data_IF_476767283077
#
_entry.id   IF_476767283077
#
_cell.length_a   1.000
_cell.length_b   1.000
_cell.length_c   1.000
_cell.angle_alpha   90.00
_cell.angle_beta   90.00
_cell.angle_gamma   90.00
#
_symmetry.space_group_name_H-M   'P 1'
#
loop_
_entity.id
_entity.type
_entity.pdbx_description
1 polymer ?
#
# COMPACT_ATOMS: atom_id res chain seq x y z
N UNK A 1 8.91 -0.27 5.41
CA UNK A 1 8.09 -1.44 5.86
C UNK A 1 6.29 -0.66 5.52
N UNK A 2 6.18 0.56 6.82
CA UNK A 2 4.51 0.80 6.89
C UNK A 2 4.23 1.27 5.23
N UNK A 3 4.72 1.75 4.51
CA UNK A 3 4.32 2.31 3.03
C UNK A 3 4.09 0.55 1.97
N UNK A 4 4.65 0.01 2.27
CA UNK A 4 4.48 -1.79 1.49
C UNK A 4 3.00 -1.93 1.42
N UNK A 5 3.04 -1.45 3.63
CA UNK A 5 1.49 -2.80 3.56
C UNK A 5 0.31 -1.42 3.74
N UNK A 6 0.55 -0.38 3.74
CA UNK A 6 -0.49 1.15 3.53
C UNK A 6 -1.04 1.15 2.51
N UNK A 7 -0.96 0.82 1.27
CA UNK A 7 -2.32 0.13 0.37
C UNK A 7 -3.14 -0.83 0.30
N UNK A 8 -2.59 -2.17 1.13
CA UNK A 8 -3.77 -2.86 1.29
C UNK A 8 -4.54 -2.51 2.91
N UNK A 9 -3.90 -1.74 3.85
CA UNK A 9 -4.56 -1.54 4.85
C UNK A 9 -5.46 -0.16 4.36
N UNK A 10 -4.97 0.75 4.02
CA UNK A 10 -6.53 1.38 3.15
C UNK A 10 -7.39 0.44 2.35
N UNK A 11 -7.16 -0.15 1.40
CA UNK A 11 -8.11 -0.82 0.46
C UNK A 11 -9.22 -2.09 1.60
N UNK A 12 -8.55 -2.54 2.66
CA UNK A 12 -9.07 -3.40 3.59
C UNK A 12 -10.75 -3.67 3.70
N UNK A 13 -11.76 -2.54 3.62
CA UNK A 13 -12.44 -2.02 3.35
C UNK A 13 -13.12 -2.81 2.05
N UNK A 14 -12.73 -3.24 1.06
CA UNK A 14 -12.54 -4.23 0.10
C UNK A 14 -13.08 -5.47 0.26
N UNK A 15 -12.52 -5.84 1.48
CA UNK A 15 -12.29 -7.29 2.13
C UNK A 15 -13.18 -7.43 3.12
N UNK A 16 -13.20 -6.53 4.10
CA UNK A 16 -13.85 -6.12 5.25
C UNK A 16 -15.98 -6.37 4.64
N UNK A 17 -16.13 -5.09 3.90
CA UNK A 17 -17.88 -5.38 3.68
C UNK A 17 -18.40 -6.84 3.09
N UNK A 18 -17.85 -7.87 3.19
CA UNK A 18 -17.94 -9.47 3.18
C UNK A 18 -17.82 -9.77 4.49
N UNK A 19 -17.51 -9.16 5.35
CA UNK A 19 -17.36 -9.93 6.75
C UNK A 19 -18.49 -9.65 7.60
N UNK A 20 -18.99 -11.21 8.31
CA UNK A 20 -20.48 -11.14 9.07
C UNK A 20 -20.37 -10.76 10.33
N UNK A 21 -19.06 -9.45 10.75
CA UNK A 21 -18.71 -8.61 11.92
C UNK A 21 -18.10 -7.60 12.08
N UNK A 22 -17.78 -6.68 12.41
CA UNK A 22 -16.54 -6.05 13.31
C UNK A 22 -15.77 -6.94 14.08
N UNK A 23 -16.35 -7.51 14.85
CA UNK A 23 -15.23 -8.52 15.84
C UNK A 23 -14.57 -9.53 14.85
N UNK A 24 -15.23 -10.48 14.05
CA UNK A 24 -15.05 -11.05 12.80
C UNK A 24 -13.83 -10.73 12.20
N UNK A 25 -13.91 -8.92 11.36
CA UNK A 25 -13.04 -8.57 10.46
C UNK A 25 -11.79 -8.39 11.68
N UNK A 26 -11.78 -8.29 12.89
CA UNK A 26 -10.70 -7.97 14.02
C UNK A 26 -9.72 -8.94 13.95
N UNK A 27 -10.71 -10.02 14.12
CA UNK A 27 -10.07 -11.19 14.54
C UNK A 27 -9.44 -11.86 13.71
N UNK A 28 -10.47 -11.96 12.76
CA UNK A 28 -9.63 -12.01 11.33
C UNK A 28 -7.81 -11.44 11.25
N UNK A 29 -8.10 -10.51 11.33
CA UNK A 29 -7.09 -9.62 10.60
C UNK A 29 -5.37 -10.05 11.85
N UNK A 30 -6.09 -9.69 13.19
CA UNK A 30 -5.17 -10.21 14.05
C UNK A 30 -4.09 -11.50 13.99
N UNK A 31 -4.98 -12.38 13.86
CA UNK A 31 -4.52 -13.88 13.92
C UNK A 31 -4.04 -13.78 12.82
N UNK A 32 -4.78 -13.44 11.66
CA UNK A 32 -4.30 -13.71 9.96
C UNK A 32 -2.67 -13.02 10.06
N UNK A 33 -2.40 -11.79 10.26
CA UNK A 33 -1.04 -11.38 9.71
C UNK A 33 -0.52 -11.20 10.66
N UNK A 34 -0.16 -10.98 12.16
CA UNK A 34 0.73 -11.21 12.80
C UNK A 34 1.77 -12.44 13.00
N UNK A 35 0.53 -13.37 13.11
CA UNK A 35 1.21 -14.93 13.44
C UNK A 35 1.72 -15.38 11.97
N UNK A 36 1.40 -15.03 11.08
CA UNK A 36 1.90 -15.59 9.17
C UNK A 36 2.73 -14.91 9.22
N UNK A 37 2.94 -13.36 9.36
CA UNK A 37 4.55 -12.83 9.30
C UNK A 37 5.63 -13.08 10.41
N UNK A 38 5.58 -13.52 11.88
CA UNK A 38 6.45 -13.67 12.37
C UNK A 38 6.97 -15.48 12.03
N UNK A 39 6.30 -16.37 11.33
CA UNK A 39 6.22 -17.23 11.30
C UNK A 39 7.10 -17.74 9.73
N UNK A 40 6.41 -16.80 8.80
CA UNK A 40 7.29 -16.91 7.43
C UNK A 40 8.41 -15.91 7.60
N UNK A 41 8.89 -14.99 8.51
CA UNK A 41 9.50 -14.16 8.81
C UNK A 41 11.01 -15.01 9.30
N UNK A 42 10.56 -15.58 10.29
CA UNK A 42 11.07 -16.62 10.96
C UNK A 42 11.82 -18.00 10.03
N UNK A 43 11.22 -18.09 9.06
CA UNK A 43 11.31 -19.64 8.44
C UNK A 43 12.46 -18.69 6.92
N UNK A 44 12.25 -17.69 6.91
CA UNK A 44 13.22 -16.28 5.44
C UNK A 44 14.50 -16.80 6.55
N UNK A 45 14.43 -16.43 8.18
CA UNK A 45 15.62 -15.66 8.18
C UNK A 45 16.34 -17.72 8.40
N UNK A 46 15.91 -18.50 8.95
CA UNK A 46 16.67 -19.66 9.40
C UNK A 46 17.04 -20.46 8.00
N UNK A 47 16.13 -20.24 7.01
CA UNK A 47 16.63 -20.93 5.74
C UNK A 47 17.71 -19.67 5.34
N UNK A 48 17.86 -18.73 5.15
CA UNK A 48 18.95 -18.17 4.78
C UNK A 48 20.23 -18.37 5.30
N UNK A 49 20.13 -18.42 6.83
CA UNK A 49 20.82 -19.10 7.48
C UNK A 49 21.75 -19.92 7.20
N UNK A 50 20.79 -20.84 6.62
CA UNK A 50 21.15 -22.55 6.58
C UNK A 50 21.98 -22.45 5.15
N UNK A 51 21.38 -21.65 4.47
CA UNK A 51 22.09 -21.35 2.85
C UNK A 51 23.78 -21.24 2.94
N UNK A 52 24.21 -20.23 4.32
CA UNK A 52 25.08 -19.60 4.33
C UNK A 52 26.23 -20.66 4.73
N UNK A 53 25.88 -21.66 5.96
CA UNK A 53 26.68 -22.85 6.01
C UNK A 53 27.01 -23.90 5.08
N UNK A 54 25.48 -24.33 4.27
CA UNK A 54 25.55 -25.13 3.13
C UNK A 54 26.56 -24.77 1.98
N UNK A 55 25.96 -23.09 1.37
CA UNK A 55 26.43 -22.43 0.09
C UNK A 55 27.64 -21.65 0.14
N UNK A 56 28.41 -21.48 1.06
CA UNK A 56 28.91 -20.47 1.54
C UNK A 56 28.26 -18.71 1.14
N UNK A 57 27.22 -19.01 0.98
CA UNK A 57 26.96 -17.53 1.23
C UNK A 57 24.67 -17.21 1.85
N UNK A 58 24.48 -16.16 1.82
CA UNK A 58 23.41 -16.03 2.04
C UNK A 58 22.24 -16.03 0.71
N UNK A 59 21.50 -16.76 0.54
CA UNK A 59 20.57 -16.49 -0.52
C UNK A 59 19.09 -16.64 -0.06
N UNK A 60 18.97 -15.19 -0.34
CA UNK A 60 17.44 -15.02 0.17
C UNK A 60 16.43 -15.01 -0.79
N UNK A 61 16.73 -15.08 -1.99
CA UNK A 61 15.47 -15.34 -3.03
C UNK A 61 15.31 -16.96 -3.29
N UNK A 62 13.96 -17.06 -3.03
CA UNK A 62 13.33 -18.59 -2.27
C UNK A 62 13.46 -19.43 -4.72
N UNK A 63 13.56 -18.40 -5.24
CA UNK A 63 13.60 -19.06 -7.08
C UNK A 63 14.94 -19.24 -7.20
N UNK A 64 16.27 -18.84 -6.69
CA UNK A 64 17.41 -19.11 -6.63
C UNK A 64 18.15 -20.37 -5.72
N UNK A 65 17.11 -20.41 -4.39
CA UNK A 65 17.45 -21.23 -3.73
C UNK A 65 17.20 -22.51 -4.59
N UNK A 66 15.68 -22.81 -5.25
CA UNK A 66 15.48 -24.11 -5.33
C UNK A 66 16.03 -24.45 -6.67
N UNK A 67 16.87 -23.57 -7.70
CA UNK A 67 17.92 -23.89 -8.12
C UNK A 67 18.32 -24.65 -7.86
N UNK A 68 19.02 -24.75 -7.08
CA UNK A 68 20.63 -25.61 -6.11
C UNK A 68 19.92 -26.98 -6.05
N UNK A 69 18.65 -27.13 -5.65
CA UNK A 69 18.59 -28.61 -5.58
C UNK A 69 18.66 -29.73 -6.31
N UNK A 70 19.10 -30.71 -6.76
CA UNK A 70 19.43 -32.04 -7.70
C UNK A 70 18.56 -32.58 -8.27
N UNK A 71 17.48 -32.33 -7.13
CA UNK A 71 16.21 -33.38 -7.47
C UNK A 71 15.21 -32.40 -8.70
N UNK A 72 15.20 -33.08 -9.83
CA UNK A 72 13.91 -32.28 -10.13
C UNK A 72 12.96 -32.25 -9.76
N UNK A 73 12.02 -33.23 -9.33
CA UNK A 73 10.74 -33.77 -8.35
C UNK A 73 10.81 -32.48 -7.69
N UNK A 74 11.30 -32.61 -6.67
CA UNK A 74 11.69 -31.53 -5.80
C UNK A 74 11.48 -29.97 -6.34
N UNK A 75 11.90 -29.60 -7.37
CA UNK A 75 11.90 -28.55 -8.12
C UNK A 75 10.83 -28.24 -8.64
N UNK A 76 10.40 -28.80 -9.29
CA UNK A 76 8.87 -29.27 -9.74
C UNK A 76 7.92 -28.59 -8.78
N UNK A 77 7.70 -29.68 -7.91
CA UNK A 77 6.60 -29.48 -7.11
C UNK A 77 6.66 -28.27 -6.24
N UNK A 78 7.89 -27.57 -5.44
CA UNK A 78 8.37 -26.27 -4.99
C UNK A 78 8.21 -25.22 -5.72
N UNK A 79 8.33 -25.05 -7.22
CA UNK A 79 8.13 -24.39 -8.28
C UNK A 79 6.69 -23.72 -8.47
N UNK A 80 5.54 -24.78 -8.42
CA UNK A 80 4.37 -25.16 -8.80
C UNK A 80 3.63 -24.38 -7.17
N UNK A 81 4.33 -24.54 -6.52
CA UNK A 81 3.71 -23.71 -4.67
C UNK A 81 3.53 -22.74 -4.80
N UNK A 82 5.46 -22.21 -5.30
CA UNK A 82 5.55 -20.68 -5.63
C UNK A 82 4.94 -19.73 -6.37
N UNK A 83 4.62 -20.69 -7.53
CA UNK A 83 3.86 -20.12 -8.29
C UNK A 83 1.96 -19.85 -8.05
N UNK A 84 1.29 -20.63 -7.17
CA UNK A 84 0.16 -20.20 -6.11
C UNK A 84 0.25 -19.72 -5.04
N UNK A 85 1.39 -19.65 -4.21
CA UNK A 85 1.56 -18.23 -3.48
C UNK A 85 1.92 -16.93 -3.99
N UNK A 86 2.05 -17.15 -5.08
CA UNK A 86 2.40 -15.65 -6.08
C UNK A 86 1.40 -15.02 -6.36
N UNK A 87 0.14 -15.79 -7.08
CA UNK A 87 -0.22 -16.12 -7.83
C UNK A 87 -2.11 -15.45 -6.72
N UNK A 88 -2.14 -16.44 -5.91
CA UNK A 88 -3.28 -15.97 -4.71
C UNK A 88 -2.86 -14.79 -3.96
N UNK A 89 -1.59 -14.56 -3.46
CA UNK A 89 -1.64 -12.75 -3.34
C UNK A 89 -1.23 -11.87 -3.96
N UNK A 90 -1.24 -11.97 -5.11
CA UNK A 90 -1.13 -10.87 -5.81
C UNK A 90 -2.65 -10.47 -6.45
N UNK A 91 -3.30 -11.64 -6.53
CA UNK A 91 -4.69 -11.55 -6.89
C UNK A 91 -5.46 -10.42 -5.92
N UNK A 92 -5.42 -10.92 -4.07
CA UNK A 92 -5.65 -10.33 -3.57
C UNK A 92 -5.35 -9.01 -3.25
N UNK A 93 -3.76 -9.16 -2.91
CA UNK A 93 -3.20 -7.69 -2.62
C UNK A 93 -3.58 -6.46 -3.56
N UNK A 94 -3.58 -6.53 -4.88
CA UNK A 94 -2.93 -6.12 -6.20
C UNK A 94 -3.97 -6.07 -7.12
N UNK A 95 -5.17 -6.85 -7.71
CA UNK A 95 -6.42 -6.36 -8.34
C UNK A 95 -7.59 -6.60 -8.07
N UNK A 96 -8.03 -6.59 -6.51
CA UNK A 96 -8.96 -6.60 -6.37
C UNK A 96 -9.55 -5.13 -6.36
N UNK A 97 -8.75 -4.19 -5.52
CA UNK A 97 -8.46 -2.77 -5.08
C UNK A 97 -9.07 -1.77 -6.45
N UNK A 98 -7.90 -1.93 -7.45
CA UNK A 98 -7.92 -1.49 -8.87
C UNK A 98 -9.27 -1.76 -9.34
N UNK A 99 -9.40 -3.20 -9.38
CA UNK A 99 -10.60 -3.64 -10.31
C UNK A 99 -12.05 -3.06 -9.69
N UNK A 100 -12.41 -2.58 -8.00
CA UNK A 100 -13.34 -2.28 -7.54
C UNK A 100 -13.51 -0.49 -8.40
N UNK A 101 -12.16 -0.44 -7.87
CA UNK A 101 -12.27 1.52 -8.14
C UNK A 101 -12.36 1.47 -9.94
N UNK A 102 -12.21 0.72 -11.06
CA UNK A 102 -12.29 0.80 -12.17
C UNK A 102 -14.04 0.44 -12.46
N UNK A 103 -15.05 -0.71 -11.64
CA UNK A 103 -15.89 -0.62 -11.57
C UNK A 103 -16.50 0.64 -10.73
N UNK A 104 -16.50 1.13 -10.20
CA UNK A 104 -17.28 2.42 -9.20
C UNK A 104 -16.87 3.37 -10.48
N UNK A 105 -15.72 3.91 -10.93
CA UNK A 105 -15.80 4.48 -12.02
C UNK A 105 -16.66 4.92 -12.82
N UNK A 106 -16.91 3.78 -13.75
CA UNK A 106 -17.63 4.19 -14.75
C UNK A 106 -19.16 2.47 -14.62
N UNK A 107 -19.50 2.56 -14.11
CA UNK A 107 -20.52 1.02 -13.09
C UNK A 107 -21.26 0.83 -14.32
N UNK A 108 -21.68 1.12 -15.43
CA UNK A 108 -22.58 1.19 -16.55
C UNK A 108 -22.07 0.50 -17.41
N UNK A 109 -20.27 1.29 -17.73
CA UNK A 109 -19.61 0.50 -18.85
C UNK A 109 -18.30 -0.61 -18.25
N UNK A 110 -17.83 -0.85 -16.80
CA UNK A 110 -17.17 -1.50 -16.48
C UNK A 110 -17.12 -2.35 -15.47
N UNK A 111 -17.37 -4.16 -15.41
CA UNK A 111 -17.81 -4.44 -14.50
C UNK A 111 -16.35 -4.97 -13.72
N UNK A 112 -16.54 -5.80 -12.52
CA UNK A 112 -15.64 -5.77 -11.79
C UNK A 112 -14.60 -7.16 -12.54
N UNK A 113 -14.76 -8.26 -13.38
CA UNK A 113 -14.19 -8.49 -14.43
C UNK A 113 -13.85 -7.90 -15.11
N UNK A 114 -14.12 -6.94 -16.23
CA UNK A 114 -13.50 -6.06 -16.68
C UNK A 114 -12.68 -4.80 -16.50
N UNK A 115 -12.78 -4.55 -15.07
CA UNK A 115 -11.55 -3.70 -14.16
C UNK A 115 -10.67 -4.70 -13.79
N UNK A 116 -10.70 -6.13 -13.36
CA UNK A 116 -9.43 -7.13 -13.29
C UNK A 116 -8.67 -6.94 -14.82
N UNK A 117 -8.97 -7.36 -15.74
CA UNK A 117 -9.00 -7.15 -17.20
C UNK A 117 -7.74 -6.35 -17.76
N UNK A 118 -8.54 -4.65 -16.83
CA UNK A 118 -8.05 -3.37 -17.55
C UNK A 118 -6.57 -3.28 -16.09
N UNK A 119 -7.01 -3.93 -14.90
CA UNK A 119 -5.77 -3.87 -13.87
C UNK A 119 -4.21 -4.80 -14.22
N UNK A 120 -4.71 -5.85 -14.95
CA UNK A 120 -3.81 -6.89 -15.61
C UNK A 120 -2.99 -6.27 -16.38
N UNK A 121 -3.59 -5.80 -17.68
CA UNK A 121 -3.12 -5.16 -19.13
C UNK A 121 -2.49 -3.87 -18.51
N UNK A 122 -2.74 -2.84 -17.33
CA UNK A 122 -1.92 -1.69 -17.44
C UNK A 122 -0.78 -2.32 -16.61
N UNK A 123 -0.69 -3.27 -15.41
CA UNK A 123 -0.03 -4.37 -14.63
C UNK A 123 1.63 -4.32 -15.77
N UNK A 124 1.58 -4.85 -16.89
CA UNK A 124 2.02 -5.40 -17.69
C UNK A 124 2.70 -3.82 -18.69
N UNK A 125 1.59 -3.15 -18.89
CA UNK A 125 2.33 -2.09 -19.44
C UNK A 125 3.33 -1.08 -18.59
N UNK A 126 3.30 -1.28 -17.23
CA UNK A 126 3.96 -0.75 -16.50
C UNK A 126 5.25 -0.67 -16.37
N UNK A 127 5.90 -2.07 -17.62
CA UNK A 127 7.33 -2.33 -17.31
C UNK A 127 7.69 -2.79 -16.26
N UNK A 128 7.02 -3.89 -15.09
CA UNK A 128 6.82 -3.88 -13.94
C UNK A 128 8.76 -4.85 -13.71
N UNK A 129 9.46 -5.29 -14.69
CA UNK A 129 10.54 -6.34 -14.98
C UNK A 129 11.38 -4.99 -14.98
N UNK A 130 11.26 -3.71 -15.03
CA UNK A 130 12.27 -2.47 -15.60
C UNK A 130 12.65 -2.04 -13.78
N UNK A 131 11.36 -2.25 -12.88
CA UNK A 131 11.44 -1.45 -11.19
C UNK A 131 12.18 -2.66 -10.57
N UNK A 132 11.79 -3.89 -10.97
CA UNK A 132 12.63 -5.12 -10.31
C UNK A 132 14.09 -5.30 -10.44
N UNK A 133 14.92 -3.97 -11.67
CA UNK A 133 16.01 -4.55 -12.27
C UNK A 133 16.81 -3.29 -11.47
N UNK A 134 16.25 -2.42 -10.74
CA UNK A 134 16.59 -1.35 -9.63
C UNK A 134 16.01 -1.55 -8.75
N UNK A 135 16.26 -2.72 -7.63
CA UNK A 135 15.51 -2.80 -6.07
C UNK A 135 15.57 -1.60 -5.18
N UNK A 136 16.85 -0.75 -5.08
CA UNK A 136 16.84 0.38 -4.54
C UNK A 136 16.47 1.01 -4.55
N UNK A 137 17.37 1.76 -6.01
CA UNK A 137 15.98 2.78 -6.46
C UNK A 137 14.43 2.44 -6.84
N UNK A 138 13.94 2.00 -6.72
CA UNK A 138 12.21 1.26 -6.52
C UNK A 138 12.16 1.52 -4.97
N UNK A 139 12.64 0.66 -4.11
CA UNK A 139 11.96 0.78 -2.58
C UNK A 139 12.66 1.91 -1.67
N UNK A 140 13.83 2.29 -2.22
CA UNK A 140 13.92 3.65 -1.35
C UNK A 140 13.50 4.86 -1.86
N UNK A 141 13.60 5.03 -3.11
CA UNK A 141 13.03 6.58 -3.90
C UNK A 141 11.32 6.94 -3.53
N UNK A 142 11.14 5.10 -4.67
CA UNK A 142 10.05 5.33 -5.02
C UNK A 142 8.58 4.72 -4.09
N UNK A 143 8.55 3.85 -2.96
CA UNK A 143 8.16 3.69 -2.01
C UNK A 143 7.72 4.51 -1.04
N UNK A 144 8.78 5.22 -0.53
CA UNK A 144 8.89 5.79 0.49
C UNK A 144 8.01 7.26 0.08
N UNK A 145 8.07 8.22 -1.25
CA UNK A 145 7.59 9.20 -1.46
C UNK A 145 6.26 8.67 -1.76
N UNK A 146 5.76 7.19 -2.34
CA UNK A 146 4.25 7.14 -2.50
C UNK A 146 3.28 6.60 -0.98
N UNK A 147 4.31 6.39 -0.14
CA UNK A 147 3.56 6.49 1.39
C UNK A 147 3.51 7.35 2.28
N UNK A 148 4.00 8.70 1.76
CA UNK A 148 3.67 9.80 2.04
C UNK A 148 2.34 10.38 0.97
N UNK A 149 2.06 10.11 0.41
CA UNK A 149 0.72 10.48 -0.71
C UNK A 149 -0.32 9.55 0.25
N UNK A 150 0.00 7.86 0.31
CA UNK A 150 -1.06 7.40 1.19
C UNK A 150 -1.33 7.70 2.79
N UNK A 151 -0.64 8.14 3.48
CA UNK A 151 -0.20 8.85 4.89
C UNK A 151 -1.07 9.84 5.04
N UNK A 152 -1.07 10.56 3.94
CA UNK A 152 -1.92 12.26 3.24
C UNK A 152 -3.16 11.75 3.51
N UNK A 153 -3.88 10.59 2.57
CA UNK A 153 -5.06 10.46 2.48
C UNK A 153 -5.86 9.94 3.39
N UNK A 154 -5.09 8.52 4.12
CA UNK A 154 -5.27 8.06 5.50
C UNK A 154 -5.92 9.20 6.40
N UNK A 155 -4.81 10.41 6.95
CA UNK A 155 -5.07 11.25 7.67
C UNK A 155 -6.42 11.89 7.60
N UNK A 156 -6.59 12.11 6.17
CA UNK A 156 -8.30 13.06 6.06
C UNK A 156 -9.37 11.63 6.09
N UNK A 157 -8.98 10.72 5.43
CA UNK A 157 -10.28 9.36 5.75
C UNK A 157 -10.53 9.05 7.00
N UNK A 158 -9.80 9.16 8.05
CA UNK A 158 -9.91 9.05 9.49
C UNK A 158 -10.55 9.84 10.22
N UNK A 159 -10.16 10.98 9.73
CA UNK A 159 -10.29 12.35 10.90
C UNK A 159 -11.90 12.50 9.88
N UNK A 160 -12.16 12.62 8.84
CA UNK A 160 -13.68 12.77 8.60
C UNK A 160 -14.27 11.82 8.90
N UNK A 161 -14.35 10.65 9.24
CA UNK A 161 -15.20 9.75 9.23
C UNK A 161 -15.13 9.52 10.98
N UNK A 162 -14.33 9.50 11.69
CA UNK A 162 -14.18 9.39 13.37
C UNK A 162 -14.56 10.04 14.28
N UNK A 163 -13.44 11.42 13.69
CA UNK A 163 -14.44 12.56 14.07
C UNK A 163 -15.16 13.63 13.98
N UNK A 164 -15.04 14.30 12.32
CA UNK A 164 -16.23 15.05 11.98
C UNK A 164 -17.72 14.89 11.45
N UNK A 165 -17.17 13.42 11.12
CA UNK A 165 -18.80 12.91 11.00
C UNK A 165 -19.42 11.57 12.51
N UNK A 166 -18.15 11.56 13.24
CA UNK A 166 -18.48 10.43 14.20
C UNK A 166 -19.19 9.26 13.99
N UNK A 167 -18.60 8.47 12.50
CA UNK A 167 -19.35 7.15 11.96
C UNK A 167 -20.74 7.38 11.98
N UNK A 168 -21.30 8.50 11.49
CA UNK A 168 -22.23 8.62 10.86
C UNK A 168 -22.81 9.57 9.02
N UNK A 169 -22.92 8.54 8.57
CA UNK A 169 -22.80 8.00 6.93
C UNK A 169 -24.26 8.02 6.40
N UNK A 170 -24.64 9.04 5.91
CA UNK A 170 -26.08 8.67 4.64
C UNK A 170 -25.39 8.11 3.46
N UNK A 171 -25.68 6.38 3.98
CA UNK A 171 -25.08 5.39 2.61
C UNK A 171 -25.61 6.20 1.14
N UNK A 172 -27.19 6.51 1.04
CA UNK A 172 -28.02 6.88 -0.27
C UNK A 172 -27.22 8.12 -0.57
N UNK A 173 -27.06 9.04 0.30
CA UNK A 173 -26.21 10.34 -0.32
C UNK A 173 -24.86 10.16 -0.98
N UNK A 174 -24.24 8.99 -0.93
CA UNK A 174 -22.84 8.81 -1.74
C UNK A 174 -23.15 8.36 -3.07
N UNK A 175 -24.55 7.82 -3.37
CA UNK A 175 -24.46 7.08 -4.69
C UNK A 175 -25.36 8.35 -5.07
N UNK A 176 -25.68 9.69 -4.53
CA UNK A 176 -26.43 10.51 -5.61
C UNK A 176 -25.62 11.37 -6.06
N UNK A 177 -25.74 11.54 -7.57
CA UNK A 177 -25.14 12.70 -8.57
C UNK A 177 -24.93 14.08 -7.94
N UNK A 178 -26.17 14.23 -7.21
CA UNK A 178 -26.46 15.80 -6.88
C UNK A 178 -26.36 15.63 -5.37
N UNK A 179 -26.48 14.87 -4.87
CA UNK A 179 -26.54 14.76 -3.25
C UNK A 179 -25.33 15.86 -2.41
N UNK A 180 -25.22 15.15 -1.45
CA UNK A 180 -24.57 16.12 -0.14
C UNK A 180 -22.69 16.27 -0.91
N UNK A 181 -22.65 14.90 -0.94
CA UNK A 181 -21.48 14.60 -1.39
C UNK A 181 -21.01 15.12 -2.83
N UNK A 182 -21.60 15.65 -3.77
CA UNK A 182 -21.07 16.01 -4.89
C UNK A 182 -20.04 16.83 -4.96
N UNK A 183 -18.75 16.38 -5.97
CA UNK A 183 -18.03 17.36 -6.49
C UNK A 183 -16.40 16.94 -5.72
N UNK A 184 -15.50 18.00 -5.22
CA UNK A 184 -14.95 18.01 -5.07
C UNK A 184 -14.58 19.06 -3.55
N UNK A 185 -14.30 18.12 -2.84
CA UNK A 185 -13.85 18.55 -1.28
C UNK A 185 -12.44 19.56 -1.13
N UNK A 186 -12.74 20.99 -1.26
CA UNK A 186 -11.92 21.59 -1.42
C UNK A 186 -10.99 21.33 -0.15
N UNK A 187 -11.39 21.46 1.15
CA UNK A 187 -10.77 20.98 2.94
C UNK A 187 -9.84 19.96 2.75
N UNK A 188 -10.76 18.68 1.76
CA UNK A 188 -9.41 17.48 1.26
C UNK A 188 -8.31 17.84 1.00
N UNK A 189 -8.57 18.43 -0.29
CA UNK A 189 -7.71 19.00 -1.27
C UNK A 189 -6.46 19.62 -0.56
N UNK A 190 -7.15 20.69 0.19
CA UNK A 190 -5.66 21.91 0.78
C UNK A 190 -4.68 20.96 1.86
N UNK A 191 -6.00 20.34 2.61
CA UNK A 191 -5.27 19.46 3.50
C UNK A 191 -3.94 18.30 3.46
N UNK A 192 -4.35 17.81 2.01
CA UNK A 192 -3.74 16.70 0.95
C UNK A 192 -2.08 17.42 0.64
N UNK A 193 -2.70 18.44 -0.43
CA UNK A 193 -1.33 19.32 -0.82
C UNK A 193 -0.65 19.73 0.49
N UNK A 194 -0.84 20.75 1.49
CA UNK A 194 -0.37 20.85 2.31
C UNK A 194 0.60 19.97 3.40
N UNK A 195 -0.05 19.09 3.51
CA UNK A 195 0.72 17.75 4.38
C UNK A 195 2.02 17.59 3.52
N UNK A 196 1.84 17.70 2.39
CA UNK A 196 3.08 17.04 1.42
C UNK A 196 4.32 18.07 1.59
N UNK A 197 3.93 18.96 1.71
CA UNK A 197 5.16 20.00 1.87
C UNK A 197 6.50 19.93 2.73
N UNK A 198 6.13 19.43 4.03
CA UNK A 198 7.85 18.73 4.75
C UNK A 198 7.93 17.79 4.13
N UNK A 199 7.97 16.94 3.42
CA UNK A 199 8.50 15.69 2.49
C UNK A 199 8.93 16.07 1.44
N UNK A 200 8.73 16.87 0.91
CA UNK A 200 9.72 17.60 -0.95
C UNK A 200 11.17 17.49 -0.26
N UNK A 201 11.56 18.38 0.48
CA UNK A 201 12.92 18.35 0.76
C UNK A 201 13.87 16.74 0.42
N UNK A 202 13.21 16.45 1.43
CA UNK A 202 13.83 14.90 1.45
C UNK A 202 13.52 14.24 0.24
N UNK A 203 12.56 14.05 -0.34
CA UNK A 203 12.12 13.43 -1.62
C UNK A 203 13.39 14.36 -3.05
N UNK A 204 13.49 15.36 -2.89
CA UNK A 204 14.21 15.86 -3.98
C UNK A 204 15.68 15.88 -3.99
N UNK A 205 16.39 15.15 -2.49
CA UNK A 205 17.68 14.68 -2.38
C UNK A 205 17.35 12.95 -2.58
N UNK A 206 16.58 12.68 -2.38
CA UNK A 206 16.31 10.96 -2.51
C UNK A 206 16.24 10.62 -3.74
N UNK A 207 15.97 11.32 -4.90
CA UNK A 207 15.60 11.16 -6.23
C UNK A 207 16.40 11.93 -7.03
N UNK A 208 17.62 13.09 -6.32
CA UNK A 208 18.89 13.55 -7.32
C UNK A 208 18.54 14.77 -7.86
N UNK A 209 17.41 14.97 -7.17
CA UNK A 209 17.00 16.77 -7.37
C UNK A 209 17.40 17.68 -7.53
N UNK A 210 18.34 17.42 -6.12
CA UNK A 210 18.83 18.30 -5.42
C UNK A 210 19.94 17.17 -4.52
N UNK A 211 21.22 18.22 -4.15
CA UNK A 211 22.78 17.87 -3.71
C UNK A 211 22.36 17.41 -2.20
N UNK A 212 22.85 16.64 -1.56
CA UNK A 212 23.38 15.93 0.06
C UNK A 212 23.56 17.51 0.82
N UNK A 213 23.10 17.94 1.74
CA UNK A 213 23.47 19.22 2.02
C UNK A 213 22.61 20.64 1.49
N UNK A 214 22.30 20.62 0.54
CA UNK A 214 21.03 21.77 0.14
C UNK A 214 20.30 21.91 1.31
N UNK A 215 19.34 20.95 1.40
CA UNK A 215 18.62 21.41 2.62
C UNK A 215 18.85 20.89 3.97
N UNK A 216 18.56 21.63 5.24
CA UNK A 216 18.54 21.17 6.42
C UNK A 216 18.29 19.83 6.87
N UNK A 217 19.09 19.01 7.26
CA UNK A 217 19.36 17.76 7.92
C UNK A 217 18.21 17.04 8.24
N UNK A 218 17.39 17.76 9.05
CA UNK A 218 16.25 18.01 9.83
C UNK A 218 15.05 17.35 8.85
N UNK A 219 15.34 17.81 7.34
CA UNK A 219 14.23 18.10 6.64
C UNK A 219 14.24 17.05 5.41
N UNK A 220 15.28 16.28 5.45
CA UNK A 220 15.87 14.90 4.94
C UNK A 220 15.59 13.98 5.24
N UNK A 221 15.83 14.18 6.86
CA UNK A 221 15.33 13.09 7.71
C UNK A 221 13.60 12.21 7.84
N UNK A 222 13.28 13.64 7.79
CA UNK A 222 11.77 13.72 8.64
C UNK A 222 11.15 12.74 6.51
N UNK A 223 11.63 12.49 5.44
CA UNK A 223 11.24 11.91 4.55
C UNK A 223 11.27 10.48 4.97
N UNK A 224 12.18 10.14 5.35
CA UNK A 224 12.59 8.54 6.40
C UNK A 224 10.71 8.09 7.26
N UNK A 225 9.87 9.37 7.86
CA UNK A 225 8.81 8.99 8.75
C UNK A 225 7.76 9.72 7.63
N UNK A 226 7.53 9.84 6.12
CA UNK A 226 7.11 10.32 5.38
C UNK A 226 5.18 9.92 5.46
N UNK A 227 5.16 8.79 5.85
CA UNK A 227 3.73 8.14 6.11
C UNK A 227 3.16 8.91 7.03
N UNK A 228 3.92 8.71 8.47
CA UNK A 228 3.62 9.64 9.67
C UNK A 228 2.87 10.89 9.74
N UNK A 229 4.38 12.06 9.50
CA UNK A 229 4.23 13.64 9.09
C UNK A 229 3.00 13.60 8.22
N UNK A 230 3.27 12.86 7.43
CA UNK A 230 1.95 13.50 6.11
C UNK A 230 0.41 12.93 6.77
N UNK A 231 0.23 11.69 7.35
CA UNK A 231 -0.45 11.47 7.68
C UNK A 231 -1.92 12.47 9.33
N UNK A 232 -0.25 12.46 10.35
CA UNK A 232 -0.59 13.80 11.47
C UNK A 232 -1.07 15.57 10.92
N UNK A 233 0.08 15.93 9.80
CA UNK A 233 -0.17 16.76 9.08
C UNK A 233 -1.71 17.26 8.50
N UNK A 234 -2.11 16.03 7.84
CA UNK A 234 -3.44 16.19 6.67
C UNK A 234 -4.56 16.23 8.08
N UNK A 235 -4.52 15.16 8.83
CA UNK A 235 -5.49 15.18 9.60
C UNK A 235 -5.90 16.19 10.37
N UNK A 236 -4.51 16.78 11.38
CA UNK A 236 -5.02 17.89 11.59
C UNK A 236 -5.71 19.34 10.84
N UNK A 237 -4.70 19.51 9.56
CA UNK A 237 -5.30 20.12 8.77
C UNK A 237 -6.85 20.04 8.22
N UNK A 238 -7.20 18.92 7.98
CA UNK A 238 -8.51 19.00 7.51
C UNK A 238 -9.58 18.86 9.18
N UNK A 239 -9.41 18.55 10.23
CA UNK A 239 -10.21 18.95 11.60
C UNK A 239 -10.25 20.31 11.50
N UNK A 240 -9.39 21.15 11.24
CA UNK A 240 -9.39 22.78 11.42
C UNK A 240 -9.89 23.14 10.63
N UNK A 241 -9.87 22.91 9.32
CA UNK A 241 -10.71 23.44 8.34
C UNK A 241 -12.08 23.05 8.82
N UNK A 242 -12.16 21.92 8.42
CA UNK A 242 -14.14 21.29 8.60
C UNK A 242 -14.66 21.95 10.04
N UNK A 243 -13.61 22.08 10.97
CA UNK A 243 -14.45 22.40 12.19
C UNK A 243 -14.56 23.84 11.88
N UNK A 244 -14.18 24.58 11.16
CA UNK A 244 -14.86 26.02 11.13
C UNK A 244 -16.27 26.37 9.93
N UNK A 245 -16.49 25.16 9.51
CA UNK A 245 -17.43 25.22 8.21
C UNK A 245 -18.78 24.70 9.45
N UNK A 246 -18.60 24.04 10.68
CA UNK A 246 -20.01 23.77 11.36
C UNK A 246 -19.65 24.73 12.34
#
# INVERSE_FOLDING_TARGET
MIGFWATLSLNIPDFTRYARSQKDQMVGQLIGLPTTMVFYSFIGIAVTSATVLIYGKAIWDPVTLLGKFESPIVVAVSMFGLTIATLSTNIAANVVAPANSFANMMPRRISYKMGGYITGIIGILIFPWKLIADPEGYIFRWLIAYSALLGSLAGIMICDYYIIRKTNFDLAELFKVNGKFKGWNTPAWIAFVLSLLPVIPGFMVAVGISEAGYFPQTLVNIYSYAWFVTFGISFLLYWMIMKKEH
#
